data_IF_802953394478
#
_entry.id   IF_802953394478
#
_cell.length_a   1.000
_cell.length_b   1.000
_cell.length_c   1.000
_cell.angle_alpha   90.00
_cell.angle_beta   90.00
_cell.angle_gamma   90.00
#
_symmetry.space_group_name_H-M   'P 1'
#
loop_
_entity.id
_entity.type
_entity.pdbx_description
1 polymer ?
#
# COMPACT_ATOMS: atom_id res chain seq x y z
N UNK A 1 -12.80 -12.49 19.25
CA UNK A 1 -13.31 -11.34 18.19
C UNK A 1 -13.62 -11.90 16.95
N UNK A 2 -14.86 -12.14 16.46
CA UNK A 2 -14.47 -13.10 15.03
C UNK A 2 -14.54 -12.00 13.93
N UNK A 3 -14.73 -12.53 12.44
CA UNK A 3 -13.85 -11.84 11.37
C UNK A 3 -14.73 -10.46 11.14
N UNK A 4 -16.06 -10.38 11.34
CA UNK A 4 -17.00 -9.37 10.77
C UNK A 4 -16.69 -7.80 12.34
N UNK A 5 -16.06 -8.31 13.41
CA UNK A 5 -16.29 -7.56 14.37
C UNK A 5 -14.52 -7.18 13.85
N UNK A 6 -13.87 -7.52 13.32
CA UNK A 6 -12.15 -7.32 12.89
C UNK A 6 -13.01 -5.98 11.65
N UNK A 7 -13.44 -6.52 11.04
CA UNK A 7 -13.60 -5.44 9.49
C UNK A 7 -14.18 -4.24 10.12
N UNK A 8 -15.34 -4.23 10.97
CA UNK A 8 -16.19 -3.41 11.29
C UNK A 8 -14.90 -2.51 11.92
N UNK A 9 -14.35 -2.65 13.03
CA UNK A 9 -13.51 -2.26 13.79
C UNK A 9 -11.97 -1.42 12.61
N UNK A 10 -11.74 -1.96 11.66
CA UNK A 10 -10.75 -1.34 10.59
C UNK A 10 -11.66 -0.24 10.00
N UNK A 11 -13.02 -0.39 9.85
CA UNK A 11 -13.25 0.75 9.05
C UNK A 11 -13.66 1.73 10.20
N UNK A 12 -13.92 1.46 11.43
CA UNK A 12 -13.75 2.58 12.11
C UNK A 12 -12.41 3.10 12.25
N UNK A 13 -11.57 2.80 12.20
CA UNK A 13 -10.04 3.28 12.81
C UNK A 13 -9.96 4.29 11.91
N UNK A 14 -10.20 3.52 10.79
CA UNK A 14 -9.94 4.38 9.15
C UNK A 14 -10.77 5.81 9.10
N UNK A 15 -12.34 6.03 9.59
CA UNK A 15 -13.01 6.85 9.32
C UNK A 15 -12.59 7.61 10.45
N UNK A 16 -11.82 7.48 11.58
CA UNK A 16 -11.29 8.28 12.73
C UNK A 16 -10.17 8.70 12.18
N UNK A 17 -9.84 8.29 11.42
CA UNK A 17 -8.00 9.04 10.76
C UNK A 17 -7.12 8.32 11.58
N UNK A 18 -6.98 7.05 12.51
CA UNK A 18 -6.15 6.43 13.33
C UNK A 18 -5.63 5.45 12.81
N UNK A 19 -5.80 4.82 11.43
CA UNK A 19 -4.35 4.13 10.82
C UNK A 19 -3.16 4.87 10.67
N UNK A 20 -2.27 3.90 10.30
CA UNK A 20 -1.01 3.92 9.86
C UNK A 20 -1.09 4.86 8.78
N UNK A 21 -0.14 5.63 8.20
CA UNK A 21 0.08 6.27 7.02
C UNK A 21 0.95 5.58 6.33
N UNK A 22 1.04 5.27 4.63
CA UNK A 22 1.24 3.69 4.05
C UNK A 22 2.92 3.78 4.54
N UNK A 23 3.74 4.83 5.38
CA UNK A 23 5.00 4.79 6.03
C UNK A 23 5.08 3.81 7.01
N UNK A 24 4.34 4.69 7.90
CA UNK A 24 4.30 4.24 9.10
C UNK A 24 3.70 2.42 9.13
N UNK A 25 3.11 2.23 7.92
CA UNK A 25 2.27 0.86 8.15
C UNK A 25 3.73 0.21 7.50
N UNK A 26 4.42 0.57 6.69
CA UNK A 26 5.67 -0.17 6.21
C UNK A 26 6.77 -0.24 7.44
N UNK A 27 7.70 0.53 8.20
CA UNK A 27 8.05 0.73 9.42
C UNK A 27 7.79 -0.21 10.37
N UNK A 28 6.66 -0.32 10.76
CA UNK A 28 5.51 -1.45 11.48
C UNK A 28 5.55 -2.79 10.86
N UNK A 29 5.66 -2.92 9.69
CA UNK A 29 5.57 -4.40 8.82
C UNK A 29 7.15 -4.69 9.01
N UNK A 30 8.52 -3.78 8.96
CA UNK A 30 10.06 -3.88 8.88
C UNK A 30 10.24 -4.41 10.60
N UNK A 31 9.89 -4.02 11.46
CA UNK A 31 9.56 -4.07 12.61
C UNK A 31 8.91 -5.54 13.28
N UNK A 32 8.21 -5.85 12.44
CA UNK A 32 7.59 -7.13 12.97
C UNK A 32 8.36 -8.33 12.46
N UNK A 33 9.05 -7.94 11.29
CA UNK A 33 9.96 -8.73 10.68
C UNK A 33 11.07 -9.54 11.35
N UNK A 34 11.14 -8.23 11.88
CA UNK A 34 12.57 -8.18 12.97
C UNK A 34 12.27 -8.84 14.46
N UNK A 35 10.79 -9.26 14.90
CA UNK A 35 10.78 -9.59 15.97
C UNK A 35 10.17 -10.97 15.80
N UNK A 36 10.28 -11.71 14.21
CA UNK A 36 9.66 -13.12 14.21
C UNK A 36 11.13 -14.01 15.05
N UNK A 37 10.38 -15.12 15.56
CA UNK A 37 11.46 -15.54 16.09
C UNK A 37 12.27 -17.12 15.18
N UNK A 38 13.74 -16.39 14.32
CA UNK A 38 14.29 -17.62 14.15
C UNK A 38 14.13 -18.77 13.87
N UNK A 39 13.80 -19.11 15.64
CA UNK A 39 13.82 -20.93 15.66
C UNK A 39 12.61 -21.26 15.41
N UNK A 40 11.79 -20.77 14.83
CA UNK A 40 10.38 -21.24 14.44
C UNK A 40 10.55 -21.65 12.82
N UNK A 41 9.49 -23.01 13.11
CA UNK A 41 9.89 -23.73 11.94
C UNK A 41 8.89 -23.00 11.06
N UNK A 42 7.88 -21.91 11.31
CA UNK A 42 6.69 -21.05 10.32
C UNK A 42 7.61 -20.12 10.35
N UNK A 43 8.99 -19.46 10.67
CA UNK A 43 9.92 -18.32 10.88
C UNK A 43 9.79 -18.11 8.71
N UNK A 44 9.93 -18.82 8.12
CA UNK A 44 10.23 -18.08 6.73
C UNK A 44 8.64 -18.00 6.18
N UNK A 45 7.51 -18.79 6.53
CA UNK A 45 6.24 -18.28 5.68
C UNK A 45 5.70 -17.10 6.34
N UNK A 46 5.70 -16.75 7.81
CA UNK A 46 5.20 -15.77 8.30
C UNK A 46 6.27 -14.66 7.93
N UNK A 47 7.80 -14.35 7.64
CA UNK A 47 8.25 -13.41 7.51
C UNK A 47 7.91 -12.77 5.81
N UNK A 48 7.82 -14.47 5.04
CA UNK A 48 7.37 -13.73 3.56
C UNK A 48 5.82 -13.53 3.21
N UNK A 49 4.99 -13.84 4.29
CA UNK A 49 3.86 -13.00 4.54
C UNK A 49 3.83 -11.57 4.83
N UNK A 50 4.50 -11.14 5.81
CA UNK A 50 5.03 -9.75 5.99
C UNK A 50 5.40 -9.28 4.92
N UNK A 51 6.17 -9.56 4.16
CA UNK A 51 7.02 -9.01 3.31
C UNK A 51 6.39 -9.08 2.00
N UNK A 52 5.18 -9.81 1.80
CA UNK A 52 4.03 -9.78 0.48
C UNK A 52 3.10 -8.87 1.26
N UNK A 53 2.86 -8.26 2.67
CA UNK A 53 2.13 -6.97 3.20
C UNK A 53 2.75 -5.64 3.00
N UNK A 54 3.71 -5.83 2.70
CA UNK A 54 4.50 -4.49 2.75
C UNK A 54 4.88 -3.98 1.22
N UNK A 55 4.99 -5.23 0.33
CA UNK A 55 4.74 -4.77 -1.45
C UNK A 55 3.45 -4.62 -1.41
N UNK A 56 2.45 -5.34 -1.23
CA UNK A 56 1.41 -4.34 -1.31
C UNK A 56 0.82 -2.60 -1.50
N UNK A 57 1.40 -2.41 0.43
CA UNK A 57 1.35 -1.31 0.56
C UNK A 57 2.64 -0.40 0.18
N UNK A 58 3.69 -1.27 -0.74
CA UNK A 58 4.46 -0.01 -1.19
C UNK A 58 3.82 0.34 -2.68
N UNK A 59 3.22 -0.80 -3.26
CA UNK A 59 2.49 -0.75 -4.51
C UNK A 59 1.40 0.33 -4.91
N UNK A 60 0.36 0.20 -3.77
CA UNK A 60 -0.55 1.21 -3.45
C UNK A 60 -0.25 2.27 -3.61
N UNK A 61 0.59 2.62 -2.80
CA UNK A 61 1.18 4.46 -2.69
C UNK A 61 1.85 4.55 -4.12
N UNK A 62 2.54 3.96 -4.52
CA UNK A 62 3.26 4.28 -5.29
C UNK A 62 2.01 3.84 -7.25
N UNK A 63 1.65 3.51 -7.07
CA UNK A 63 0.66 3.17 -8.40
C UNK A 63 -0.92 4.53 -8.37
N UNK A 64 -0.86 5.04 -7.24
CA UNK A 64 -1.29 5.93 -7.36
C UNK A 64 -0.47 7.43 -7.87
N UNK A 65 0.25 7.21 -7.45
CA UNK A 65 1.37 8.35 -8.40
C UNK A 65 1.63 7.98 -9.99
N UNK A 66 1.46 7.17 -10.24
CA UNK A 66 1.66 6.73 -11.39
C UNK A 66 0.14 7.10 -12.65
N UNK A 67 -0.94 7.31 -11.94
CA UNK A 67 -2.27 7.59 -12.51
C UNK A 67 -2.46 8.70 -13.54
N UNK A 68 -1.60 9.62 -13.76
CA UNK A 68 -1.38 10.82 -14.18
C UNK A 68 -1.28 10.60 -15.59
N UNK A 69 -2.10 10.20 -17.00
CA UNK A 69 -1.90 10.00 -18.08
C UNK A 69 -0.84 11.32 -18.47
N UNK A 70 0.13 11.41 -19.31
CA UNK A 70 0.19 12.40 -19.63
C UNK A 70 -0.47 13.60 -20.39
N UNK A 71 -0.38 14.87 -20.08
CA UNK A 71 -1.00 16.31 -20.55
C UNK A 71 -1.41 16.25 -21.97
N UNK A 72 -2.52 15.50 -22.26
CA UNK A 72 -2.25 16.45 -24.03
C UNK A 72 -2.50 17.41 -24.53
N UNK A 73 -0.78 18.19 -24.26
CA UNK A 73 -0.72 19.77 -25.01
C UNK A 73 -1.73 19.82 -26.31
N UNK A 74 -2.00 21.11 -26.08
CA UNK A 74 -2.61 21.49 -27.26
C UNK A 74 -2.03 21.39 -28.74
N UNK A 75 -2.89 20.60 -29.40
CA UNK A 75 -2.06 20.67 -30.95
C UNK A 75 -2.74 22.37 -31.44
N UNK A 76 -2.05 23.20 -31.52
CA UNK A 76 -1.92 24.52 -32.51
C UNK A 76 -1.85 23.89 -33.72
N UNK A 77 -2.20 24.56 -34.65
CA UNK A 77 -2.62 24.98 -36.14
C UNK A 77 -1.67 24.54 -36.95
N UNK A 78 -2.08 24.08 -37.86
CA UNK A 78 -1.69 23.72 -39.13
C UNK A 78 -2.52 24.12 -40.40
N UNK A 79 -3.36 25.32 -40.38
CA UNK A 79 -3.66 26.04 -42.01
C UNK A 79 -2.31 26.07 -42.88
N UNK A 80 -2.23 25.37 -43.90
CA UNK A 80 -1.87 25.53 -44.74
C UNK A 80 -2.92 24.97 -45.89
N UNK A 81 -3.31 25.83 -46.95
CA UNK A 81 -3.17 25.97 -48.61
C UNK A 81 -4.08 24.45 -49.40
N UNK A 82 -4.81 24.47 -49.86
CA UNK A 82 -5.19 24.31 -51.57
C UNK A 82 -6.77 24.91 -51.59
#
# INVERSE_FOLDING_TARGET
MNRTEILATVIDMARMGRGFTALDALDCIVAMVGEEDPTSTYHDANVERLLRLAACIWTLRHGLLLSHPPDSGPSEDLDTGC
#
